data_IF_295707016334
#
_entry.id   IF_295707016334
#
_cell.length_a   1.000
_cell.length_b   1.000
_cell.length_c   1.000
_cell.angle_alpha   90.00
_cell.angle_beta   90.00
_cell.angle_gamma   90.00
#
_symmetry.space_group_name_H-M   'P 1'
#
loop_
_entity.id
_entity.type
_entity.pdbx_description
1 polymer ?
#
# COMPACT_ATOMS: atom_id res chain seq x y z
N UNK A 1 -11.40 14.64 11.99
CA UNK A 1 -10.78 13.25 11.36
C UNK A 1 -10.18 12.49 12.41
N UNK A 2 -10.48 11.44 12.80
CA UNK A 2 -9.17 10.78 13.69
C UNK A 2 -7.94 10.95 12.82
N UNK A 3 -7.00 10.38 14.02
CA UNK A 3 -5.38 9.92 13.21
C UNK A 3 -5.67 8.84 12.19
N UNK A 4 -6.29 7.78 12.08
CA UNK A 4 -6.88 6.41 11.67
C UNK A 4 -6.90 6.92 10.21
N UNK A 5 -8.21 7.39 10.00
CA UNK A 5 -8.89 7.78 9.14
C UNK A 5 -8.00 9.11 8.00
N UNK A 6 -7.45 9.56 8.85
CA UNK A 6 -6.42 10.60 8.31
C UNK A 6 -5.19 9.93 7.27
N UNK A 7 -4.68 8.79 8.14
CA UNK A 7 -3.96 8.14 7.60
C UNK A 7 -4.45 7.14 6.37
N UNK A 8 -5.77 6.72 6.86
CA UNK A 8 -6.03 5.86 5.68
C UNK A 8 -6.51 6.68 4.42
N UNK A 9 -6.63 8.13 4.21
CA UNK A 9 -6.91 8.73 3.51
C UNK A 9 -5.61 9.00 3.26
N UNK A 10 -4.45 8.95 3.20
CA UNK A 10 -3.32 9.27 2.95
C UNK A 10 -2.41 8.17 2.57
N UNK A 11 -2.98 7.19 2.79
CA UNK A 11 -2.72 5.88 1.96
C UNK A 11 -3.39 5.55 0.63
N UNK A 12 -4.73 6.05 0.86
CA UNK A 12 -5.81 6.09 -0.58
C UNK A 12 -4.67 7.22 -1.82
N UNK A 13 -3.95 8.11 -1.22
CA UNK A 13 -3.19 9.32 -2.26
C UNK A 13 -1.90 8.55 -2.29
N UNK A 14 -1.25 7.61 -1.65
CA UNK A 14 -0.40 6.70 -1.89
C UNK A 14 -0.22 5.86 -3.00
N UNK A 15 -1.56 4.83 -2.48
CA UNK A 15 -2.01 4.47 -3.67
C UNK A 15 -2.51 4.77 -4.99
N UNK A 16 -2.85 6.02 -5.13
CA UNK A 16 -3.03 6.63 -6.15
C UNK A 16 -1.63 7.19 -7.12
N UNK A 17 -0.73 7.57 -6.31
CA UNK A 17 0.14 7.88 -6.40
C UNK A 17 1.17 6.92 -7.70
N UNK A 18 1.15 5.68 -6.61
CA UNK A 18 1.62 4.45 -7.34
C UNK A 18 1.10 3.93 -8.56
N UNK A 19 -0.46 4.16 -8.76
CA UNK A 19 -1.05 3.78 -9.92
C UNK A 19 -0.76 4.53 -11.04
N UNK A 20 -0.66 5.59 -10.61
CA UNK A 20 -0.38 6.40 -11.39
C UNK A 20 1.12 6.86 -11.95
N UNK A 21 1.77 6.12 -11.03
CA UNK A 21 3.73 6.11 -11.78
C UNK A 21 3.91 4.50 -12.50
N UNK A 22 2.90 3.91 -11.71
CA UNK A 22 2.91 2.52 -12.43
C UNK A 22 2.38 2.56 -13.50
N UNK A 23 1.38 3.27 -14.04
CA UNK A 23 0.71 3.03 -15.31
C UNK A 23 1.40 4.31 -16.66
N UNK A 24 2.16 5.00 -15.75
CA UNK A 24 2.90 5.99 -16.63
C UNK A 24 4.43 5.13 -17.21
N UNK A 25 4.92 4.51 -16.48
CA UNK A 25 5.94 3.99 -16.71
C UNK A 25 5.46 2.36 -17.68
N UNK A 26 4.52 1.82 -17.36
CA UNK A 26 4.09 0.78 -18.26
C UNK A 26 4.09 1.96 -20.16
N UNK A 27 3.21 2.62 -19.71
CA UNK A 27 2.82 3.60 -21.53
C UNK A 27 3.73 3.63 -21.71
N UNK A 28 5.28 4.28 -21.44
CA UNK A 28 6.19 4.87 -22.05
C UNK A 28 6.87 3.67 -22.47
N UNK A 29 6.57 2.51 -22.47
CA UNK A 29 7.53 0.67 -22.81
C UNK A 29 6.95 0.65 -23.82
N UNK A 30 5.51 0.59 -23.40
CA UNK A 30 4.60 -0.26 -24.32
C UNK A 30 3.78 0.46 -25.37
N UNK A 31 3.85 2.01 -24.84
CA UNK A 31 2.79 2.83 -25.75
C UNK A 31 1.71 3.16 -25.65
N UNK A 32 0.73 4.13 -26.37
CA UNK A 32 -0.56 4.87 -25.90
C UNK A 32 -1.26 3.77 -26.72
N UNK A 33 -0.85 3.25 -27.76
CA UNK A 33 -2.04 1.86 -28.35
C UNK A 33 -2.22 1.08 -27.55
N UNK A 34 -1.46 0.60 -26.63
CA UNK A 34 -1.29 -1.06 -26.28
C UNK A 34 -2.27 -0.08 -24.69
N UNK A 35 -1.62 0.85 -23.84
CA UNK A 35 -2.82 1.37 -22.70
C UNK A 35 -3.58 1.30 -23.32
N UNK A 36 -4.35 1.98 -24.54
CA UNK A 36 -5.98 2.53 -24.50
C UNK A 36 -6.42 1.13 -25.29
N UNK A 37 -5.44 0.19 -25.70
CA UNK A 37 -6.45 -0.93 -26.77
C UNK A 37 -6.66 -1.90 -25.69
N UNK A 38 -7.20 -3.25 -26.44
CA UNK A 38 -7.76 -4.18 -25.48
C UNK A 38 -6.13 -5.48 -24.95
N UNK A 39 -5.26 -4.59 -25.48
CA UNK A 39 -4.50 -5.68 -24.76
C UNK A 39 -3.81 -7.02 -25.10
N UNK A 40 -4.63 -7.46 -25.93
CA UNK A 40 -4.39 -9.07 -26.41
C UNK A 40 -3.53 -9.64 -27.11
N UNK A 41 -2.63 -8.27 -27.35
CA UNK A 41 -1.38 -9.43 -28.19
C UNK A 41 -0.58 -9.41 -26.74
N UNK A 42 0.60 -10.73 -27.23
CA UNK A 42 2.18 -10.25 -26.07
C UNK A 42 2.39 -9.24 -26.04
N UNK A 43 3.13 -9.18 -25.25
CA UNK A 43 3.92 -8.16 -24.73
C UNK A 43 5.29 -8.10 -24.43
N UNK A 44 6.41 -7.92 -24.05
CA UNK A 44 7.79 -8.12 -23.12
C UNK A 44 7.29 -7.88 -21.92
N UNK A 45 7.94 -8.53 -21.09
CA UNK A 45 8.07 -7.49 -19.38
C UNK A 45 8.70 -6.42 -19.83
N UNK A 46 7.68 -5.81 -18.55
CA UNK A 46 8.35 -4.34 -18.25
C UNK A 46 9.38 -4.28 -18.06
N UNK A 47 10.91 -3.37 -18.10
CA UNK A 47 11.63 -3.52 -17.82
C UNK A 47 12.44 -3.28 -16.22
N UNK A 48 13.34 -2.52 -15.63
CA UNK A 48 13.55 -3.14 -14.19
C UNK A 48 12.51 -2.09 -13.39
N UNK A 49 13.09 -0.94 -13.61
CA UNK A 49 12.19 0.48 -12.48
C UNK A 49 10.49 0.03 -12.98
N UNK A 50 10.62 -0.15 -13.86
CA UNK A 50 8.82 -0.01 -14.67
C UNK A 50 7.69 -1.48 -13.60
N UNK A 51 9.04 -2.53 -13.93
CA UNK A 51 8.31 -4.09 -13.21
C UNK A 51 8.84 -3.41 -11.76
N UNK A 52 9.53 -3.04 -10.84
CA UNK A 52 9.53 -2.70 -9.82
C UNK A 52 8.82 -2.27 -9.02
N UNK A 53 8.37 -1.05 -9.87
CA UNK A 53 7.18 0.15 -9.49
C UNK A 53 5.96 -0.83 -9.36
N UNK A 54 5.83 -2.14 -10.52
CA UNK A 54 4.49 -2.59 -10.80
C UNK A 54 3.89 -3.61 -9.74
N UNK A 55 4.88 -3.90 -9.26
CA UNK A 55 4.97 -5.03 -8.15
C UNK A 55 5.21 -4.73 -7.19
N UNK A 56 5.30 -3.52 -6.38
CA UNK A 56 5.45 -2.56 -5.24
C UNK A 56 3.78 -2.04 -5.21
N UNK A 57 3.26 -1.55 -5.92
CA UNK A 57 1.72 -1.28 -6.29
C UNK A 57 1.04 -2.45 -6.23
N UNK A 58 0.92 -3.56 -6.73
CA UNK A 58 0.53 -4.59 -6.84
C UNK A 58 0.79 -5.61 -5.11
N UNK A 59 1.49 -5.18 -4.47
CA UNK A 59 2.15 -5.57 -3.26
C UNK A 59 1.48 -4.68 -2.24
N UNK A 60 0.81 -3.07 -2.48
CA UNK A 60 0.37 -2.53 -1.48
C UNK A 60 -1.37 -2.54 -1.84
N UNK A 61 -1.72 -2.98 -3.27
CA UNK A 61 -3.45 -3.57 -2.94
C UNK A 61 -3.31 -4.85 -2.40
N UNK A 62 -2.59 -5.96 -2.32
CA UNK A 62 -2.52 -6.75 -1.25
C UNK A 62 -2.94 -6.62 0.49
N UNK A 63 -2.25 -5.43 0.79
CA UNK A 63 -2.66 -5.39 2.21
C UNK A 63 -3.39 -4.30 2.71
N UNK A 64 -4.09 -3.38 1.44
CA UNK A 64 -4.62 -1.98 1.67
C UNK A 64 -5.95 -2.46 2.11
N UNK A 65 -6.93 -3.00 1.05
CA UNK A 65 -8.06 -3.49 2.12
C UNK A 65 -7.79 -3.98 3.10
N UNK A 66 -7.53 -4.75 3.58
CA UNK A 66 -7.10 -4.93 5.44
C UNK A 66 -6.65 -3.92 6.12
N UNK A 67 -5.75 -3.06 5.98
CA UNK A 67 -5.69 -1.94 6.59
C UNK A 67 -6.94 -0.57 6.32
N UNK A 68 -7.60 -1.02 5.22
CA UNK A 68 -9.24 0.00 5.09
C UNK A 68 -9.86 -0.88 6.24
N UNK A 69 -10.31 -2.28 6.38
CA UNK A 69 -11.00 -2.76 7.06
C UNK A 69 -11.28 -2.62 8.55
N UNK A 70 -9.62 -2.71 8.60
CA UNK A 70 -9.16 -2.64 9.87
C UNK A 70 -9.15 -1.09 10.71
N UNK A 71 -8.85 0.10 9.86
CA UNK A 71 -9.51 1.45 10.11
C UNK A 71 -11.05 1.42 10.16
N UNK A 72 -11.79 1.17 9.46
CA UNK A 72 -12.85 1.39 9.26
C UNK A 72 -13.85 0.42 10.82
N UNK A 73 -13.07 -0.72 11.11
CA UNK A 73 -13.38 -1.46 12.43
C UNK A 73 -13.32 -0.51 13.56
N UNK A 74 -12.09 0.16 14.25
CA UNK A 74 -11.46 1.31 14.52
C UNK A 74 -12.74 2.09 14.87
N UNK A 75 -13.38 3.00 13.96
CA UNK A 75 -14.08 3.83 13.47
C UNK A 75 -15.72 3.32 13.98
N UNK A 76 -15.84 2.48 14.09
CA UNK A 76 -17.48 1.98 13.69
C UNK A 76 -17.35 1.52 15.43
N UNK A 77 -16.06 0.93 15.82
CA UNK A 77 -15.86 0.65 17.62
C UNK A 77 -16.23 1.81 18.33
N UNK A 78 -15.52 2.63 18.10
CA UNK A 78 -15.05 4.09 18.75
C UNK A 78 -13.99 3.67 18.97
N UNK A 79 -13.06 3.29 18.64
CA UNK A 79 -11.88 2.73 19.40
C UNK A 79 -11.00 3.90 19.04
N UNK A 80 -10.04 4.52 19.64
CA UNK A 80 -9.21 5.34 19.15
C UNK A 80 -8.28 5.79 20.25
N UNK A 81 -7.19 4.85 20.64
CA UNK A 81 -6.00 4.84 21.51
C UNK A 81 -4.88 4.90 20.54
N UNK A 82 -3.69 4.62 21.46
CA UNK A 82 -2.17 4.69 21.16
C UNK A 82 -1.78 3.53 19.75
N UNK A 83 -2.65 2.27 20.77
CA UNK A 83 -2.06 1.06 19.76
C UNK A 83 -2.83 0.95 18.01
N UNK A 84 -4.06 1.47 18.27
CA UNK A 84 -4.80 1.87 16.75
C UNK A 84 -4.18 3.49 16.15
N UNK A 85 -3.94 4.11 16.63
CA UNK A 85 -2.92 5.38 16.27
C UNK A 85 -1.56 5.21 15.47
N UNK A 86 -0.99 4.01 16.76
CA UNK A 86 0.54 3.37 16.61
C UNK A 86 0.48 2.57 15.02
N UNK A 87 -0.40 1.67 15.27
CA UNK A 87 -0.80 0.46 14.19
C UNK A 87 -0.94 1.11 12.71
N UNK A 88 -1.52 2.49 12.84
CA UNK A 88 -2.00 3.23 11.40
C UNK A 88 -0.69 3.75 10.97
N UNK A 89 0.19 4.56 11.99
CA UNK A 89 1.23 5.20 11.21
C UNK A 89 2.00 4.33 10.89
N UNK A 90 2.57 2.72 11.60
CA UNK A 90 3.12 1.81 11.04
C UNK A 90 3.03 1.09 9.54
N UNK A 91 1.61 1.35 9.42
CA UNK A 91 1.16 0.58 8.11
C UNK A 91 1.51 1.83 7.13
N UNK A 92 1.68 3.15 7.58
CA UNK A 92 1.24 4.22 6.35
C UNK A 92 2.96 4.46 5.89
N UNK A 93 3.60 4.58 7.11
CA UNK A 93 4.75 5.30 6.74
C UNK A 93 5.95 4.34 6.13
N UNK A 94 5.37 2.71 6.19
CA UNK A 94 6.06 1.93 5.74
C UNK A 94 5.69 1.37 4.57
N UNK A 95 4.80 1.65 4.22
CA UNK A 95 4.47 1.67 2.77
C UNK A 95 5.04 2.50 2.07
N UNK A 96 5.25 3.65 2.81
CA UNK A 96 5.95 5.32 2.06
C UNK A 96 7.38 4.61 1.54
N UNK A 97 8.34 4.02 2.60
CA UNK A 97 9.41 3.59 2.69
C UNK A 97 9.71 2.55 1.75
N UNK A 98 8.65 1.48 1.78
CA UNK A 98 8.39 0.54 0.54
C UNK A 98 8.77 0.92 -0.85
N UNK A 99 8.17 1.65 -1.22
CA UNK A 99 8.12 1.99 -2.68
C UNK A 99 10.03 2.37 -2.80
N UNK A 100 10.41 3.54 -2.56
CA UNK A 100 12.14 3.12 -2.89
C UNK A 100 12.60 2.00 -2.74
N UNK A 101 12.51 1.67 -1.52
CA UNK A 101 13.17 0.03 -1.17
C UNK A 101 12.84 -0.54 -2.03
N UNK A 102 11.73 -1.00 -2.72
CA UNK A 102 11.33 -1.83 -3.53
C UNK A 102 12.20 -1.46 -5.22
N UNK A 103 12.10 -0.36 -5.47
CA UNK A 103 12.78 0.33 -6.98
C UNK A 103 14.34 -0.45 -6.59
N UNK A 104 14.76 0.39 -5.08
CA UNK A 104 16.52 -0.17 -5.46
C UNK A 104 17.22 -1.27 -5.19
N UNK A 105 15.47 -2.42 -5.43
CA UNK A 105 16.19 -4.04 -5.31
C UNK A 105 16.90 -4.34 -3.96
N UNK A 106 16.59 -3.70 -3.05
CA UNK A 106 17.14 -4.55 -1.58
C UNK A 106 16.03 -5.31 -0.94
N UNK A 107 16.38 -6.83 -1.16
CA UNK A 107 15.48 -7.76 -1.12
C UNK A 107 15.25 -7.75 0.93
N UNK A 108 16.07 -7.96 1.69
CA UNK A 108 15.94 -8.15 3.22
C UNK A 108 15.19 -6.94 3.99
N UNK A 109 15.85 -5.89 3.37
CA UNK A 109 15.10 -4.58 4.21
C UNK A 109 13.82 -4.18 3.96
N UNK A 110 13.29 -4.52 2.41
CA UNK A 110 12.14 -4.44 1.74
C UNK A 110 11.30 -5.21 2.44
N UNK A 111 11.93 -6.55 2.72
CA UNK A 111 10.87 -7.39 3.54
C UNK A 111 10.69 -7.30 4.96
N UNK A 112 11.44 -6.27 5.84
CA UNK A 112 11.77 -6.21 7.01
C UNK A 112 10.03 -4.85 7.01
N UNK A 113 10.36 -4.06 6.32
CA UNK A 113 9.68 -3.21 6.12
C UNK A 113 8.08 -3.54 5.87
N UNK A 114 8.38 -4.35 5.21
CA UNK A 114 6.70 -4.76 4.87
C UNK A 114 6.36 -5.57 6.00
N UNK A 115 7.11 -6.82 6.77
CA UNK A 115 6.81 -7.12 7.93
C UNK A 115 6.25 -5.99 8.67
N UNK A 116 7.18 -4.77 9.31
CA UNK A 116 6.61 -4.23 10.12
C UNK A 116 5.11 -3.31 9.41
N UNK A 117 4.99 -3.10 8.28
CA UNK A 117 3.84 -2.48 8.07
C UNK A 117 2.62 -3.00 7.99
N UNK A 118 3.31 -4.35 8.06
CA UNK A 118 1.42 -5.75 8.00
C UNK A 118 1.62 -5.95 9.38
N UNK A 119 1.90 -5.32 10.55
CA UNK A 119 2.30 -5.70 11.86
C UNK A 119 1.37 -4.84 12.37
N UNK A 120 1.59 -3.48 11.58
CA UNK A 120 0.80 -2.52 11.92
C UNK A 120 -0.45 -2.41 12.05
N UNK A 121 -1.60 -3.43 10.71
CA UNK A 121 -2.30 -3.92 10.42
C UNK A 121 -3.03 -4.43 11.81
N UNK A 122 -2.57 -5.56 12.18
CA UNK A 122 -2.59 -6.52 13.22
C UNK A 122 -2.94 -5.80 14.49
N UNK A 123 -2.02 -4.80 14.76
CA UNK A 123 -2.14 -3.65 16.13
C UNK A 123 -2.93 -3.42 16.29
N UNK A 124 -3.53 -3.06 14.91
CA UNK A 124 -5.13 -1.47 14.81
C UNK A 124 -5.93 -3.12 14.99
N UNK A 125 -6.03 -3.58 14.50
CA UNK A 125 -7.37 -4.70 14.39
C UNK A 125 -7.45 -5.26 15.58
N UNK A 126 -6.20 -5.95 16.54
CA UNK A 126 -6.36 -6.36 17.84
C UNK A 126 -6.79 -5.26 18.59
N UNK A 127 -6.09 -4.13 18.74
CA UNK A 127 -6.28 -2.86 19.76
C UNK A 127 -8.10 -2.56 19.78
N UNK A 128 -8.60 -2.55 18.14
CA UNK A 128 -9.94 -2.00 18.56
C UNK A 128 -11.08 -3.39 18.43
N UNK A 129 -10.78 -4.78 18.18
CA UNK A 129 -11.24 -5.60 18.30
C UNK A 129 -11.38 -5.96 20.34
N UNK A 130 -10.16 -5.73 20.57
CA UNK A 130 -10.09 -6.42 22.01
C UNK A 130 -10.74 -5.01 22.99
N UNK A 131 -10.13 -3.52 23.14
CA UNK A 131 -10.58 -2.52 23.58
C UNK A 131 -11.71 -2.53 23.21
N UNK A 132 -12.56 -2.68 22.41
CA UNK A 132 -14.08 -3.00 22.45
C UNK A 132 -15.06 -3.53 22.87
N UNK A 133 -14.13 -4.91 23.28
CA UNK A 133 -15.06 -5.65 24.00
C UNK A 133 -14.76 -5.54 25.40
#
# INVERSE_FOLDING_TARGET
>A
VTHELALLAATILLALFQLMLAARLATRERGMAWNAGPRDKAVPPLGTYAGRLDRAFKNLMETFPLFAAAVLIAQATGVHNGLTIGGAHLYFWGRVLYVPLYASGLPYVRSAVWSLSTFGIVLLLAAAVFSAA
#
